data_IF_400961120645
#
_entry.id   IF_400961120645
#
_cell.length_a   1.000
_cell.length_b   1.000
_cell.length_c   1.000
_cell.angle_alpha   90.00
_cell.angle_beta   90.00
_cell.angle_gamma   90.00
#
_symmetry.space_group_name_H-M   'P 1'
#
loop_
_entity.id
_entity.type
_entity.pdbx_description
1 polymer ?
#
# COMPACT_ATOMS: atom_id res chain seq x y z
N UNK A 1 -32.21 7.13 -1.79
CA UNK A 1 -31.47 6.60 -2.27
C UNK A 1 -30.62 5.71 -1.22
N UNK A 2 -30.41 4.51 -1.04
CA UNK A 2 -29.65 3.96 -0.06
C UNK A 2 -28.30 4.67 -0.37
N UNK A 3 -27.33 5.14 0.64
CA UNK A 3 -26.29 5.00 0.38
C UNK A 3 -24.69 3.63 -0.18
N UNK A 4 -24.37 4.41 -0.94
CA UNK A 4 -23.26 3.41 -1.41
C UNK A 4 -21.96 4.02 -1.11
N UNK A 5 -21.24 3.17 -0.90
CA UNK A 5 -19.27 3.62 -0.23
C UNK A 5 -18.92 3.75 -1.76
N UNK A 6 -17.77 4.87 -1.32
CA UNK A 6 -17.26 5.37 -2.70
C UNK A 6 -16.10 4.36 -3.11
N UNK A 7 -15.41 3.03 -2.33
CA UNK A 7 -14.77 2.55 -3.09
C UNK A 7 -15.85 1.17 -3.93
N UNK A 8 -17.02 1.56 -3.85
CA UNK A 8 -18.34 0.51 -4.71
C UNK A 8 -18.55 1.94 -6.17
N UNK A 9 -18.78 2.41 -5.57
CA UNK A 9 -19.41 3.73 -6.53
C UNK A 9 -17.87 4.18 -7.49
N UNK A 10 -16.73 4.42 -7.37
CA UNK A 10 -15.93 4.66 -8.02
C UNK A 10 -15.09 3.78 -8.50
N UNK A 11 -15.43 2.46 -8.69
CA UNK A 11 -15.02 1.24 -9.18
C UNK A 11 -15.12 1.46 -10.34
N UNK A 12 -13.68 1.33 -11.23
CA UNK A 12 -13.55 1.56 -12.95
C UNK A 12 -14.75 0.28 -13.30
N UNK A 13 -14.78 1.46 -14.47
CA UNK A 13 -15.86 0.29 -15.46
C UNK A 13 -15.14 0.32 -16.57
N UNK A 14 -14.09 0.87 -17.03
CA UNK A 14 -13.25 0.92 -18.17
C UNK A 14 -12.00 0.37 -18.34
N UNK A 15 -10.96 0.08 -19.03
CA UNK A 15 -9.74 -0.05 -19.22
C UNK A 15 -9.09 1.10 -19.37
N UNK A 16 -9.64 1.97 -19.34
CA UNK A 16 -8.69 3.41 -19.19
C UNK A 16 -9.17 4.08 -17.80
N UNK A 17 -10.25 3.57 -17.11
CA UNK A 17 -10.12 3.80 -15.82
C UNK A 17 -9.14 2.76 -14.40
N UNK A 18 -8.54 2.07 -15.30
CA UNK A 18 -7.67 1.47 -14.12
C UNK A 18 -6.46 2.28 -13.85
N UNK A 19 -6.53 2.20 -12.68
CA UNK A 19 -5.41 2.76 -12.21
C UNK A 19 -4.00 2.51 -11.78
N UNK A 20 -2.86 2.65 -12.30
CA UNK A 20 -1.79 1.60 -12.23
C UNK A 20 -1.28 0.01 -12.92
N UNK A 21 -2.20 -0.24 -13.55
CA UNK A 21 -2.24 -1.33 -14.41
C UNK A 21 -2.38 -1.28 -15.59
N UNK A 22 -1.78 -0.30 -16.35
CA UNK A 22 -1.69 -0.12 -17.62
C UNK A 22 -1.05 -1.75 -19.01
N UNK A 23 0.09 -2.36 -18.16
CA UNK A 23 0.19 -2.96 -19.06
C UNK A 23 -0.55 -4.10 -19.31
N UNK A 24 -1.23 -4.36 -18.27
CA UNK A 24 -2.57 -5.61 -17.88
C UNK A 24 -3.84 -5.18 -19.03
N UNK A 25 -4.04 -4.02 -18.56
CA UNK A 25 -5.25 -3.18 -19.48
C UNK A 25 -4.67 -3.33 -20.88
N UNK A 26 -3.37 -2.80 -21.67
CA UNK A 26 -3.10 -3.02 -22.96
C UNK A 26 -3.03 -4.30 -23.55
N UNK A 27 -2.49 -5.36 -22.37
CA UNK A 27 -2.04 -6.50 -23.33
C UNK A 27 -3.99 -7.57 -23.44
N UNK A 28 -4.68 -7.08 -22.46
CA UNK A 28 -6.14 -7.91 -22.12
C UNK A 28 -6.91 -7.13 -23.46
N UNK A 29 -7.08 -6.06 -23.69
CA UNK A 29 -7.18 -5.03 -25.13
C UNK A 29 -6.91 -5.86 -26.20
N UNK A 30 -5.61 -6.24 -26.49
CA UNK A 30 -4.88 -6.74 -27.65
C UNK A 30 -5.37 -8.01 -27.79
N UNK A 31 -5.31 -8.77 -26.90
CA UNK A 31 -5.83 -10.18 -26.79
C UNK A 31 -7.56 -9.96 -27.32
N UNK A 32 -8.24 -9.40 -27.17
CA UNK A 32 -9.72 -9.42 -27.47
C UNK A 32 -9.46 -8.79 -29.14
N UNK A 33 -8.93 -7.17 -28.94
CA UNK A 33 -8.73 -7.21 -30.47
C UNK A 33 -8.10 -8.26 -31.30
N UNK A 34 -7.37 -9.35 -31.19
CA UNK A 34 -6.51 -9.69 -32.49
C UNK A 34 -7.44 -11.48 -32.14
N UNK A 35 -8.50 -11.53 -31.59
CA UNK A 35 -8.96 -13.11 -30.79
C UNK A 35 -8.40 -13.93 -30.77
N UNK A 36 -7.26 -13.22 -29.51
CA UNK A 36 -6.61 -14.51 -28.84
C UNK A 36 -6.65 -14.36 -27.44
N UNK A 37 -7.89 -14.46 -27.27
CA UNK A 37 -8.32 -15.01 -25.81
C UNK A 37 -8.01 -16.30 -25.34
N UNK A 38 -7.06 -16.15 -24.15
CA UNK A 38 -7.16 -17.65 -23.56
C UNK A 38 -8.22 -17.74 -22.82
N UNK A 39 -8.66 -19.29 -22.74
CA UNK A 39 -9.35 -20.27 -22.32
C UNK A 39 -9.65 -19.88 -20.60
N UNK A 40 -8.42 -19.06 -19.77
CA UNK A 40 -7.92 -19.39 -18.70
C UNK A 40 -7.09 -18.25 -18.25
N UNK A 41 -7.70 -17.58 -17.39
CA UNK A 41 -6.65 -16.21 -16.84
C UNK A 41 -6.31 -16.24 -15.14
N UNK A 42 -5.22 -16.23 -14.55
CA UNK A 42 -4.83 -16.27 -13.56
C UNK A 42 -4.74 -15.04 -13.11
N UNK A 43 -5.15 -13.86 -12.33
CA UNK A 43 -4.80 -12.42 -11.98
C UNK A 43 -4.40 -12.48 -10.38
N UNK A 44 -3.04 -12.19 -10.09
CA UNK A 44 -2.27 -12.24 -8.88
C UNK A 44 -2.27 -10.67 -8.33
N UNK A 45 -2.05 -10.72 -7.38
CA UNK A 45 -1.60 -9.29 -6.27
C UNK A 45 -2.11 -9.23 -5.06
N UNK A 46 -1.67 -8.05 -4.58
CA UNK A 46 -2.24 -7.95 -3.37
C UNK A 46 -4.25 -7.02 -3.46
N UNK A 47 -4.43 -7.41 -2.23
CA UNK A 47 -6.02 -6.94 -2.23
C UNK A 47 -6.12 -5.58 -2.72
N UNK A 48 -7.48 -4.91 -3.25
CA UNK A 48 -7.33 -4.26 -3.48
C UNK A 48 -6.83 -3.33 -4.94
N UNK A 49 -6.01 -3.95 -5.66
CA UNK A 49 -5.27 -3.06 -6.93
C UNK A 49 -5.94 -3.61 -7.81
N UNK A 50 -6.93 -3.65 -8.24
CA UNK A 50 -7.92 -3.54 -9.08
C UNK A 50 -8.47 -5.26 -9.78
N UNK A 51 -8.10 -6.29 -9.29
CA UNK A 51 -8.29 -7.85 -10.05
C UNK A 51 -9.55 -7.96 -10.22
N UNK A 52 -10.37 -7.62 -9.69
CA UNK A 52 -12.04 -8.56 -9.40
C UNK A 52 -12.45 -7.21 -10.16
N UNK A 53 -11.46 -5.98 -10.44
CA UNK A 53 -12.32 -4.90 -11.23
C UNK A 53 -11.98 -4.78 -13.11
N UNK A 54 -10.63 -5.48 -12.73
CA UNK A 54 -10.35 -5.64 -14.67
C UNK A 54 -11.11 -7.09 -15.04
N UNK A 55 -11.27 -8.19 -14.29
CA UNK A 55 -12.28 -9.16 -14.32
C UNK A 55 -13.19 -8.82 -15.03
N UNK A 56 -14.37 -7.80 -14.48
CA UNK A 56 -15.64 -7.56 -14.57
C UNK A 56 -15.42 -6.40 -16.30
N UNK A 57 -14.30 -5.91 -16.27
CA UNK A 57 -14.12 -5.29 -17.61
C UNK A 57 -13.80 -5.70 -18.83
N UNK A 58 -13.20 -7.11 -18.37
CA UNK A 58 -12.87 -7.77 -19.20
C UNK A 58 -13.74 -8.72 -20.18
N UNK A 59 -14.63 -9.47 -18.73
CA UNK A 59 -15.71 -9.89 -19.07
C UNK A 59 -16.76 -9.04 -19.92
N UNK A 60 -17.33 -8.01 -19.22
CA UNK A 60 -17.81 -6.94 -20.76
C UNK A 60 -17.16 -6.83 -21.88
N UNK A 61 -15.87 -6.80 -21.78
CA UNK A 61 -15.18 -5.98 -23.15
C UNK A 61 -15.34 -7.43 -24.19
N UNK A 62 -15.62 -8.82 -23.78
CA UNK A 62 -15.82 -10.23 -24.16
C UNK A 62 -17.39 -10.17 -24.97
N UNK A 63 -18.07 -10.03 -23.96
CA UNK A 63 -19.51 -10.37 -24.08
C UNK A 63 -20.55 -8.47 -24.54
N UNK A 64 -19.97 -7.56 -24.36
CA UNK A 64 -21.12 -6.60 -24.06
C UNK A 64 -20.73 -5.62 -25.10
N UNK A 65 -19.91 -6.15 -26.21
CA UNK A 65 -19.54 -5.39 -27.50
C UNK A 65 -19.50 -6.34 -28.77
N UNK A 66 -20.38 -5.84 -29.81
CA UNK A 66 -20.76 -6.37 -30.96
C UNK A 66 -19.59 -6.55 -31.71
N UNK A 67 -19.87 -6.94 -32.87
CA UNK A 67 -18.80 -7.18 -33.81
C UNK A 67 -17.87 -5.56 -34.47
N UNK A 68 -18.90 -4.67 -34.17
CA UNK A 68 -18.77 -3.36 -34.75
C UNK A 68 -18.31 -2.57 -33.79
N UNK A 69 -17.78 -2.92 -32.57
CA UNK A 69 -17.89 -2.28 -31.32
C UNK A 69 -18.42 -1.05 -30.81
N UNK A 70 -19.73 -2.17 -30.59
CA UNK A 70 -20.55 -1.10 -30.64
C UNK A 70 -21.39 -1.59 -28.57
N UNK A 71 -21.09 -1.21 -27.82
CA UNK A 71 -21.54 -1.76 -26.68
C UNK A 71 -22.74 -1.47 -26.26
N UNK A 72 -23.18 -3.31 -25.99
CA UNK A 72 -25.13 -2.79 -25.34
C UNK A 72 -24.48 -2.92 -23.88
N UNK A 73 -25.58 -0.85 -23.56
CA UNK A 73 -25.50 -0.87 -22.27
C UNK A 73 -26.14 -1.40 -20.90
N UNK A 74 -27.20 -2.54 -21.07
CA UNK A 74 -27.55 -3.08 -20.38
C UNK A 74 -27.14 -4.52 -20.03
N UNK A 75 -26.65 -5.06 -20.64
CA UNK A 75 -25.44 -6.30 -20.37
C UNK A 75 -24.40 -5.73 -20.02
N UNK A 76 -23.94 -4.79 -20.35
CA UNK A 76 -22.50 -4.00 -19.78
C UNK A 76 -23.23 -3.58 -18.74
N UNK A 77 -24.02 -3.20 -17.91
CA UNK A 77 -24.53 -2.47 -16.85
C UNK A 77 -24.98 -4.05 -15.66
N UNK A 78 -25.43 -5.13 -16.23
CA UNK A 78 -25.62 -6.30 -15.82
C UNK A 78 -24.06 -6.84 -15.25
N UNK A 79 -23.22 -7.21 -16.20
CA UNK A 79 -21.74 -7.46 -15.64
C UNK A 79 -21.04 -6.79 -14.98
N UNK A 80 -21.29 -5.38 -14.89
CA UNK A 80 -20.43 -4.68 -13.68
C UNK A 80 -21.15 -4.32 -12.37
N UNK A 81 -22.51 -5.00 -12.49
CA UNK A 81 -23.46 -5.12 -10.98
C UNK A 81 -22.79 -6.55 -10.15
N UNK A 82 -22.55 -7.37 -11.39
CA UNK A 82 -22.14 -8.84 -11.31
C UNK A 82 -23.62 -9.74 -11.19
N UNK A 83 -24.67 -9.45 -12.02
CA UNK A 83 -25.72 -9.77 -11.80
C UNK A 83 -26.25 -10.47 -13.71
N UNK A 84 -25.26 -10.61 -14.49
CA UNK A 84 -25.28 -11.15 -15.76
C UNK A 84 -25.36 -12.61 -15.49
N UNK A 85 -26.15 -13.25 -16.76
CA UNK A 85 -26.24 -14.41 -16.82
C UNK A 85 -25.25 -15.42 -17.40
N UNK A 86 -24.27 -14.64 -18.29
CA UNK A 86 -23.48 -15.30 -18.65
C UNK A 86 -21.99 -14.88 -18.37
N UNK A 87 -22.11 -13.94 -17.52
CA UNK A 87 -20.58 -13.64 -16.25
C UNK A 87 -20.84 -14.01 -15.16
N UNK A 88 -20.71 -15.25 -14.83
CA UNK A 88 -21.19 -15.99 -13.53
C UNK A 88 -19.63 -15.63 -12.51
N UNK A 89 -20.11 -14.78 -11.08
CA UNK A 89 -19.24 -13.81 -10.42
C UNK A 89 -18.64 -15.04 -9.09
N UNK A 90 -18.23 -15.60 -8.44
CA UNK A 90 -17.98 -16.40 -7.19
C UNK A 90 -16.63 -15.97 -6.36
N UNK A 91 -17.42 -15.28 -5.31
CA UNK A 91 -16.25 -15.28 -4.39
C UNK A 91 -16.30 -16.85 -3.26
N UNK A 92 -15.16 -17.33 -3.50
CA UNK A 92 -14.62 -18.67 -2.99
C UNK A 92 -14.53 -18.04 -1.44
N UNK A 93 -13.64 -17.43 -0.67
CA UNK A 93 -14.24 -16.87 0.45
C UNK A 93 -15.68 -17.01 1.53
N UNK A 94 -16.53 -16.53 0.48
CA UNK A 94 -18.15 -16.77 0.83
C UNK A 94 -18.55 -17.96 0.24
N UNK A 95 -18.43 -18.95 -0.62
CA UNK A 95 -18.87 -20.11 -1.28
C UNK A 95 -17.75 -20.96 -1.27
N UNK A 96 -17.47 -21.74 -0.59
CA UNK A 96 -16.09 -22.63 -0.21
C UNK A 96 -16.24 -24.21 -0.14
N UNK A 97 -18.15 -24.54 -0.60
CA UNK A 97 -18.47 -25.47 -0.70
C UNK A 97 -18.28 -26.14 -2.00
N UNK A 98 -17.75 -27.58 -2.15
CA UNK A 98 -17.48 -27.80 -3.08
C UNK A 98 -18.21 -28.41 -4.36
N UNK A 99 -19.53 -28.41 -3.73
CA UNK A 99 -20.92 -29.01 -4.87
C UNK A 99 -21.08 -27.63 -5.08
N UNK A 100 -21.26 -26.24 -5.23
CA UNK A 100 -21.18 -24.96 -5.84
C UNK A 100 -20.38 -24.87 -6.76
N UNK A 101 -18.87 -25.53 -6.75
CA UNK A 101 -17.68 -24.91 -7.99
C UNK A 101 -18.03 -26.59 -8.34
N UNK A 102 -18.79 -27.82 -8.74
CA UNK A 102 -19.32 -28.60 -9.41
C UNK A 102 -20.53 -28.50 -10.24
N UNK A 103 -21.32 -27.71 -9.65
CA UNK A 103 -22.81 -27.37 -10.29
C UNK A 103 -22.12 -26.59 -11.30
N UNK A 104 -21.39 -25.34 -10.72
CA UNK A 104 -20.18 -24.08 -12.00
C UNK A 104 -19.93 -25.33 -13.18
N UNK A 105 -18.92 -25.81 -13.15
CA UNK A 105 -18.53 -26.65 -13.81
C UNK A 105 -19.36 -27.65 -14.54
N UNK A 106 -20.20 -27.94 -14.31
CA UNK A 106 -21.28 -29.04 -14.86
C UNK A 106 -22.16 -27.60 -15.92
N UNK A 107 -22.69 -26.95 -15.46
CA UNK A 107 -23.39 -25.69 -16.32
C UNK A 107 -22.22 -25.01 -17.22
N UNK A 108 -20.88 -25.29 -17.43
CA UNK A 108 -19.69 -24.88 -18.03
C UNK A 108 -20.40 -25.52 -19.68
N UNK A 109 -20.77 -26.60 -19.81
CA UNK A 109 -20.92 -27.26 -20.74
C UNK A 109 -21.75 -26.58 -22.25
N UNK A 110 -22.68 -25.53 -21.43
CA UNK A 110 -23.79 -24.80 -21.89
C UNK A 110 -23.32 -23.67 -22.30
N UNK A 111 -23.94 -23.34 -23.82
CA UNK A 111 -23.40 -22.12 -24.18
C UNK A 111 -24.21 -21.20 -23.69
N UNK A 112 -24.16 -19.62 -24.20
CA UNK A 112 -23.95 -18.52 -23.64
C UNK A 112 -25.61 -18.15 -24.00
N UNK A 113 -25.88 -17.50 -23.06
CA UNK A 113 -27.52 -17.03 -23.87
C UNK A 113 -27.80 -15.92 -24.65
N UNK A 114 -26.57 -14.79 -24.04
CA UNK A 114 -26.70 -13.78 -24.77
C UNK A 114 -25.46 -12.83 -24.99
N UNK A 115 -24.37 -13.70 -24.67
CA UNK A 115 -23.25 -13.03 -24.75
C UNK A 115 -22.52 -14.10 -25.35
N UNK A 116 -20.84 -14.12 -25.97
CA UNK A 116 -20.15 -14.60 -26.65
C UNK A 116 -19.73 -15.74 -26.31
N UNK A 117 -19.53 -15.00 -25.06
CA UNK A 117 -18.68 -16.37 -24.13
C UNK A 117 -18.81 -16.61 -23.10
N UNK A 118 -19.18 -17.77 -22.26
CA UNK A 118 -19.19 -18.17 -21.00
C UNK A 118 -18.19 -17.40 -19.86
N UNK A 119 -18.00 -16.50 -18.97
CA UNK A 119 -17.46 -16.25 -18.26
C UNK A 119 -17.46 -16.75 -17.05
N UNK A 120 -15.96 -17.25 -16.18
CA UNK A 120 -16.48 -17.61 -15.03
C UNK A 120 -15.17 -16.57 -14.22
N UNK A 121 -15.74 -16.19 -13.01
CA UNK A 121 -14.62 -14.65 -12.06
C UNK A 121 -15.06 -15.92 -10.80
N UNK A 122 -13.67 -16.21 -10.65
CA UNK A 122 -13.38 -16.77 -9.07
C UNK A 122 -12.66 -15.98 -8.81
N UNK A 123 -13.74 -14.91 -7.96
CA UNK A 123 -12.63 -14.21 -6.86
C UNK A 123 -12.20 -15.33 -5.41
N UNK A 124 -10.62 -14.73 -4.84
CA UNK A 124 -10.34 -15.10 -4.17
C UNK A 124 -9.81 -16.99 -4.41
N UNK A 125 -9.63 -17.09 -5.03
CA UNK A 125 -9.18 -18.65 -5.53
C UNK A 125 -8.53 -19.43 -4.65
N UNK A 126 -7.66 -18.66 -4.32
CA UNK A 126 -6.80 -19.66 -3.38
C UNK A 126 -7.12 -20.43 -1.98
N UNK A 127 -9.11 -20.02 -1.82
CA UNK A 127 -10.07 -20.67 -0.78
C UNK A 127 -11.06 -21.88 -1.16
N UNK A 128 -10.58 -21.93 -2.72
CA UNK A 128 -11.32 -22.98 -3.20
C UNK A 128 -10.50 -24.51 -2.51
N UNK A 129 -11.55 -25.16 -2.04
CA UNK A 129 -10.74 -27.07 -2.04
C UNK A 129 -10.13 -27.69 -2.65
N UNK A 130 -9.43 -28.41 -2.19
CA UNK A 130 -8.52 -29.19 -3.58
C UNK A 130 -9.34 -29.93 -4.31
N UNK A 131 -10.15 -30.40 -3.88
CA UNK A 131 -11.55 -31.45 -4.90
C UNK A 131 -12.39 -30.24 -5.70
N UNK A 132 -12.27 -29.07 -5.59
CA UNK A 132 -12.71 -27.93 -6.10
C UNK A 132 -11.69 -27.72 -7.88
N UNK A 133 -10.44 -27.57 -7.07
CA UNK A 133 -9.35 -27.42 -8.06
C UNK A 133 -9.63 -28.40 -9.19
N UNK A 134 -9.29 -29.89 -8.56
CA UNK A 134 -9.38 -31.07 -9.41
C UNK A 134 -10.46 -31.22 -10.45
N UNK A 135 -11.56 -30.56 -10.16
CA UNK A 135 -12.81 -30.44 -10.64
C UNK A 135 -12.69 -29.51 -11.47
N UNK A 136 -11.97 -28.23 -11.47
CA UNK A 136 -11.79 -27.08 -12.07
C UNK A 136 -10.79 -27.80 -13.45
N UNK A 137 -9.55 -28.83 -13.13
CA UNK A 137 -8.78 -29.47 -13.81
C UNK A 137 -9.02 -29.94 -15.30
N UNK A 138 -10.33 -30.41 -15.32
CA UNK A 138 -10.68 -31.31 -16.14
C UNK A 138 -11.12 -30.61 -17.29
N UNK A 139 -12.38 -29.23 -17.05
CA UNK A 139 -12.68 -28.29 -17.85
C UNK A 139 -11.45 -27.59 -18.44
N UNK A 140 -10.26 -27.35 -17.72
CA UNK A 140 -9.10 -26.22 -18.46
C UNK A 140 -8.34 -27.06 -19.01
N UNK A 141 -8.31 -28.61 -18.87
CA UNK A 141 -7.28 -29.22 -19.73
C UNK A 141 -8.12 -29.26 -21.34
N UNK A 142 -9.30 -29.86 -21.46
CA UNK A 142 -10.57 -29.63 -22.76
C UNK A 142 -11.59 -28.65 -22.54
N UNK A 143 -11.02 -27.57 -22.30
CA UNK A 143 -12.01 -25.83 -22.31
C UNK A 143 -12.69 -26.40 -23.48
N UNK A 144 -14.54 -25.91 -23.49
CA UNK A 144 -15.39 -25.91 -24.47
C UNK A 144 -15.14 -24.30 -24.74
N UNK A 145 -14.68 -23.74 -26.00
CA UNK A 145 -14.20 -22.71 -26.92
C UNK A 145 -15.00 -21.76 -26.63
N UNK A 146 -16.69 -21.67 -25.79
CA UNK A 146 -17.21 -20.29 -25.13
C UNK A 146 -16.94 -20.11 -24.24
N UNK A 147 -15.92 -21.19 -23.15
CA UNK A 147 -15.72 -20.66 -21.75
C UNK A 147 -14.76 -19.57 -21.81
N UNK A 148 -14.70 -19.14 -20.73
CA UNK A 148 -12.97 -18.59 -20.14
C UNK A 148 -13.24 -18.29 -18.57
N UNK A 149 -12.27 -19.08 -18.06
CA UNK A 149 -12.05 -18.44 -16.96
C UNK A 149 -10.99 -17.73 -16.11
N UNK A 150 -11.56 -16.65 -15.41
CA UNK A 150 -10.76 -15.48 -14.19
C UNK A 150 -10.52 -16.00 -13.08
N UNK A 151 -9.66 -16.44 -12.58
CA UNK A 151 -9.10 -16.54 -11.22
C UNK A 151 -8.78 -15.23 -10.84
N UNK A 152 -8.83 -14.97 -9.60
CA UNK A 152 -8.42 -13.61 -8.80
C UNK A 152 -7.62 -14.70 -7.29
N UNK A 153 -6.54 -13.93 -6.86
CA UNK A 153 -5.93 -14.45 -6.34
C UNK A 153 -5.06 -13.07 -5.38
N UNK A 154 -4.74 -13.31 -3.96
CA UNK A 154 -3.85 -12.27 -3.36
C UNK A 154 -2.62 -13.15 -2.48
N UNK A 155 -3.24 -15.11 -2.79
CA UNK A 155 -1.92 -15.91 -2.43
C UNK A 155 -1.83 -16.64 -3.99
N UNK A 156 -1.06 -16.12 -4.19
CA UNK A 156 -0.22 -17.45 -5.55
C UNK A 156 -0.18 -18.21 -4.99
N UNK A 157 0.81 -18.47 -4.47
CA UNK A 157 1.35 -19.37 -3.61
C UNK A 157 0.53 -21.03 -3.33
N UNK A 158 -1.33 -20.46 -2.58
CA UNK A 158 -1.72 -21.61 -2.25
C UNK A 158 -2.68 -21.86 -3.76
N UNK A 159 -2.50 -21.58 -5.08
CA UNK A 159 -3.34 -21.82 -6.16
C UNK A 159 -2.00 -23.22 -6.41
N UNK A 160 -2.51 -24.82 -6.86
CA UNK A 160 -1.72 -25.20 -7.18
C UNK A 160 -1.11 -25.51 -8.75
N UNK A 161 0.25 -25.51 -8.98
CA UNK A 161 1.10 -25.51 -9.71
C UNK A 161 0.16 -26.19 -11.49
N UNK A 162 -0.78 -27.14 -11.48
CA UNK A 162 -1.38 -27.78 -12.53
C UNK A 162 -2.41 -26.94 -13.00
N UNK A 163 -2.66 -26.04 -11.57
CA UNK A 163 -3.78 -24.90 -12.48
C UNK A 163 -3.04 -23.38 -13.27
N UNK A 164 -1.88 -23.17 -12.63
CA UNK A 164 -1.57 -21.72 -12.57
C UNK A 164 -0.42 -22.13 -14.10
N UNK A 165 -0.06 -23.90 -14.10
CA UNK A 165 0.17 -23.87 -15.79
C UNK A 165 -0.46 -23.84 -17.04
N UNK A 166 -1.28 -23.67 -16.77
CA UNK A 166 -2.72 -23.67 -17.80
C UNK A 166 -3.65 -22.50 -18.06
N UNK A 167 -2.95 -21.56 -16.93
CA UNK A 167 -3.55 -19.92 -16.83
C UNK A 167 -2.60 -19.21 -17.78
N UNK A 168 -2.79 -18.15 -18.20
CA UNK A 168 -2.48 -16.62 -18.78
C UNK A 168 -2.40 -15.70 -17.28
N UNK A 169 -1.25 -15.82 -16.67
CA UNK A 169 -0.85 -15.17 -15.25
C UNK A 169 -0.86 -14.12 -15.43
N UNK A 170 -1.14 -12.92 -14.75
CA UNK A 170 -1.46 -11.19 -14.53
C UNK A 170 -0.74 -11.14 -13.54
N UNK A 171 0.51 -10.56 -13.18
CA UNK A 171 1.03 -9.59 -12.02
C UNK A 171 0.66 -8.72 -11.78
N UNK A 172 -0.09 -8.34 -11.15
CA UNK A 172 -1.23 -7.16 -10.89
C UNK A 172 0.30 -6.24 -9.68
N UNK A 173 0.46 -5.28 -9.72
CA UNK A 173 1.37 -4.19 -9.03
C UNK A 173 0.76 -3.27 -7.44
N UNK A 174 1.23 -3.07 -6.79
CA UNK A 174 0.63 -1.98 -6.10
C UNK A 174 0.48 -1.01 -6.46
N UNK A 175 -0.52 -0.09 -6.51
CA UNK A 175 -0.17 1.63 -6.88
C UNK A 175 0.50 2.40 -6.14
N UNK A 176 0.94 3.09 -6.74
CA UNK A 176 1.90 4.26 -7.28
C UNK A 176 1.12 5.26 -5.80
N UNK A 177 1.44 5.40 -4.74
CA UNK A 177 0.84 6.53 -4.23
C UNK A 177 0.82 7.73 -4.78
N UNK A 178 1.57 8.31 -5.57
CA UNK A 178 1.44 9.68 -7.00
C UNK A 178 -0.29 9.47 -7.26
N UNK A 179 -0.46 7.74 -8.22
CA UNK A 179 -1.67 7.72 -8.67
C UNK A 179 -2.76 7.52 -8.12
N UNK A 180 -2.80 7.17 -6.20
CA UNK A 180 -3.88 7.19 -5.47
C UNK A 180 -4.36 8.71 -5.38
N UNK A 181 -3.07 9.22 -5.60
CA UNK A 181 -3.49 11.01 -5.15
C UNK A 181 -4.01 11.72 -6.15
N UNK A 182 -3.71 11.31 -7.02
CA UNK A 182 -4.57 11.68 -8.76
C UNK A 182 -5.63 11.32 -8.50
N UNK A 183 -6.10 10.39 -8.33
CA UNK A 183 -7.75 9.41 -8.49
C UNK A 183 -8.37 9.91 -6.90
N UNK A 184 -8.08 10.26 -6.22
CA UNK A 184 -8.73 10.57 -4.57
C UNK A 184 -9.22 11.96 -4.81
N UNK A 185 -8.33 12.68 -5.80
CA UNK A 185 -8.06 14.22 -5.68
C UNK A 185 -9.56 14.17 -6.66
N UNK A 186 -9.47 13.53 -7.91
CA UNK A 186 -10.64 13.52 -8.72
C UNK A 186 -11.94 13.03 -8.20
N UNK A 187 -11.74 12.06 -6.96
CA UNK A 187 -13.76 11.36 -6.69
C UNK A 187 -13.67 13.07 -4.83
N UNK A 188 -12.80 13.55 -4.69
CA UNK A 188 -13.09 14.16 -3.58
C UNK A 188 -13.78 15.67 -4.28
N UNK A 189 -13.27 15.94 -5.53
CA UNK A 189 -14.14 16.76 -5.89
C UNK A 189 -15.14 16.39 -7.15
N UNK A 190 -15.73 15.63 -6.94
CA UNK A 190 -16.51 14.57 -7.81
C UNK A 190 -17.84 14.58 -6.46
N UNK A 191 -17.53 14.93 -5.27
CA UNK A 191 -18.11 14.73 -4.51
C UNK A 191 -18.13 16.03 -3.54
N UNK A 192 -18.17 17.29 -4.32
CA UNK A 192 -18.44 18.68 -3.82
C UNK A 192 -17.81 18.53 -2.65
N UNK A 193 -16.90 18.20 -2.36
CA UNK A 193 -15.60 18.51 -1.01
C UNK A 193 -14.62 19.11 -1.39
N UNK A 194 -13.88 19.56 -0.07
CA UNK A 194 -12.59 20.07 -0.41
C UNK A 194 -11.46 19.50 0.41
N UNK A 195 -10.47 19.33 0.13
CA UNK A 195 -9.24 18.88 1.29
C UNK A 195 -7.72 19.43 1.22
N UNK A 196 -7.21 19.49 2.11
CA UNK A 196 -5.76 18.95 2.17
C UNK A 196 -4.89 18.73 1.72
N UNK A 197 -3.97 19.05 0.90
CA UNK A 197 -3.25 18.10 -0.04
C UNK A 197 -2.17 17.02 0.41
N UNK A 198 -1.83 17.51 1.91
CA UNK A 198 -0.90 16.46 2.55
C UNK A 198 -2.31 15.43 3.22
N UNK A 199 -3.45 15.70 3.10
CA UNK A 199 -4.71 14.87 3.68
C UNK A 199 -4.59 13.81 3.03
N UNK A 200 -4.93 14.42 1.51
CA UNK A 200 -5.37 13.26 0.18
C UNK A 200 -3.98 12.60 0.24
N UNK A 201 -2.56 12.75 0.40
CA UNK A 201 -1.24 12.43 0.21
C UNK A 201 -1.29 10.81 1.96
N UNK A 202 -1.38 11.95 2.65
CA UNK A 202 -1.36 10.44 3.67
C UNK A 202 -2.77 9.32 4.15
N UNK A 203 -3.70 9.60 2.90
CA UNK A 203 -4.81 8.89 2.61
C UNK A 203 -4.39 7.59 1.65
N UNK A 204 -3.42 8.53 0.69
CA UNK A 204 -3.37 7.40 -0.26
C UNK A 204 -1.74 6.67 0.37
N UNK A 205 -1.05 6.66 1.03
CA UNK A 205 -0.06 6.37 1.96
C UNK A 205 -0.27 4.99 2.63
N UNK A 206 -1.26 5.27 3.80
CA UNK A 206 -2.21 4.78 4.64
C UNK A 206 -2.90 3.95 3.82
N UNK A 207 -3.74 3.77 2.24
CA UNK A 207 -3.85 2.63 1.42
C UNK A 207 -2.96 1.68 0.69
N UNK A 208 -1.58 1.89 1.10
CA UNK A 208 -0.36 0.78 0.98
C UNK A 208 -0.63 0.43 -0.65
N UNK A 209 -0.67 0.92 -1.54
CA UNK A 209 -1.20 0.63 -2.82
C UNK A 209 -2.22 -0.02 -3.39
N UNK A 210 -3.43 -0.15 -2.43
CA UNK A 210 -4.58 -0.18 -2.44
C UNK A 210 -5.49 0.94 -2.61
N UNK A 211 -6.12 0.63 -3.99
CA UNK A 211 -7.32 2.32 -4.41
C UNK A 211 -8.48 1.77 -3.04
N UNK A 212 -8.91 0.47 -3.20
CA UNK A 212 -10.10 -0.02 -2.25
C UNK A 212 -9.91 0.43 -0.95
N UNK A 213 -8.80 0.44 -0.15
CA UNK A 213 -8.66 0.76 1.42
C UNK A 213 -8.35 2.19 1.50
N UNK A 214 -7.78 3.20 0.07
CA UNK A 214 -7.56 4.60 0.38
C UNK A 214 -8.70 4.65 0.14
N UNK A 215 -9.82 4.52 -0.77
CA UNK A 215 -11.12 5.20 -0.53
C UNK A 215 -12.74 4.64 0.77
N UNK A 216 -11.89 3.35 1.01
CA UNK A 216 -12.83 3.33 2.19
C UNK A 216 -12.16 4.18 3.23
N UNK A 217 -11.00 4.07 3.55
CA UNK A 217 -10.48 5.86 4.40
C UNK A 217 -11.02 6.87 3.97
N UNK A 218 -10.84 7.15 3.04
CA UNK A 218 -11.67 8.62 2.01
C UNK A 218 -13.33 8.62 2.51
N UNK A 219 -14.20 7.25 2.35
CA UNK A 219 -15.16 7.66 2.86
C UNK A 219 -15.73 7.10 4.23
N UNK A 220 -14.81 6.83 5.29
CA UNK A 220 -14.98 7.64 6.44
C UNK A 220 -15.16 8.99 6.94
N UNK A 221 -13.75 9.40 6.01
CA UNK A 221 -13.37 11.37 5.99
C UNK A 221 -14.47 11.80 6.04
N UNK A 222 -15.37 11.64 4.76
CA UNK A 222 -16.43 12.27 4.43
C UNK A 222 -17.69 12.13 5.08
N UNK A 223 -17.84 10.66 6.05
CA UNK A 223 -18.78 10.40 6.70
C UNK A 223 -18.78 11.34 8.34
N UNK A 224 -17.96 12.20 8.42
CA UNK A 224 -17.70 12.93 9.48
C UNK A 224 -18.41 13.75 9.10
N UNK A 225 -18.76 14.29 8.10
CA UNK A 225 -19.71 15.65 7.63
C UNK A 225 -18.97 16.96 6.94
N UNK A 226 -18.03 17.20 7.48
CA UNK A 226 -16.98 18.67 6.80
C UNK A 226 -16.91 18.61 5.26
N UNK A 227 -17.10 19.84 5.52
CA UNK A 227 -17.26 20.44 4.00
C UNK A 227 -15.40 20.42 3.38
N UNK A 228 -14.82 20.74 4.44
CA UNK A 228 -13.27 20.52 4.22
C UNK A 228 -12.71 19.51 5.26
N UNK A 229 -12.13 18.55 4.26
CA UNK A 229 -11.34 17.35 5.21
C UNK A 229 -9.78 17.85 5.40
N UNK A 230 -9.43 17.76 6.84
CA UNK A 230 -8.16 18.03 7.19
C UNK A 230 -7.31 16.86 7.68
N UNK A 231 -6.35 17.04 8.04
CA UNK A 231 -5.13 16.02 8.90
C UNK A 231 -5.45 16.10 10.13
N UNK A 232 -5.83 16.52 10.80
CA UNK A 232 -6.55 16.43 11.98
C UNK A 232 -7.49 16.27 12.05
N UNK A 233 -8.31 16.04 11.19
CA UNK A 233 -9.50 15.23 10.79
C UNK A 233 -9.30 14.17 10.83
N UNK A 234 -8.37 13.28 10.14
CA UNK A 234 -7.93 11.94 9.87
C UNK A 234 -7.11 11.68 10.88
N UNK A 235 -6.38 12.21 12.20
CA UNK A 235 -5.60 11.85 13.18
C UNK A 235 -6.53 11.69 14.25
N UNK A 236 -7.41 12.37 13.98
CA UNK A 236 -8.94 11.92 15.02
C UNK A 236 -9.34 11.18 15.13
N UNK A 237 -9.81 10.71 13.71
CA UNK A 237 -10.72 9.40 13.37
C UNK A 237 -9.94 8.11 13.80
N UNK A 238 -8.41 8.45 13.31
CA UNK A 238 -7.68 6.92 13.56
C UNK A 238 -6.63 7.23 14.41
N UNK A 239 -7.42 7.99 15.34
CA UNK A 239 -6.27 7.81 16.94
C UNK A 239 -5.30 7.99 16.65
N UNK A 240 -4.84 8.51 15.47
CA UNK A 240 -3.16 8.92 14.87
C UNK A 240 -2.54 9.86 16.15
N UNK A 241 -1.05 9.70 16.50
CA UNK A 241 -0.36 10.55 16.94
C UNK A 241 -0.57 12.21 16.97
N UNK A 242 -0.70 12.95 17.61
CA UNK A 242 -0.40 14.36 16.75
C UNK A 242 0.88 14.72 16.00
N UNK A 243 1.24 14.78 14.97
CA UNK A 243 1.76 15.08 14.00
C UNK A 243 3.20 16.36 14.92
N UNK A 244 2.32 17.40 15.23
CA UNK A 244 3.06 18.79 16.16
C UNK A 244 3.97 17.70 17.24
N UNK A 245 3.25 17.15 18.23
CA UNK A 245 3.68 16.44 19.10
C UNK A 245 4.80 15.18 19.09
N UNK A 246 4.83 14.31 17.98
CA UNK A 246 5.77 13.36 17.47
C UNK A 246 7.16 14.26 16.96
N UNK A 247 6.46 15.25 16.40
CA UNK A 247 7.85 16.08 15.69
C UNK A 247 8.31 16.80 16.58
N UNK A 248 7.86 17.07 17.79
CA UNK A 248 8.50 17.83 19.27
C UNK A 248 9.01 16.87 19.90
N UNK A 249 8.55 15.47 19.81
CA UNK A 249 9.22 14.44 20.72
C UNK A 249 10.95 14.12 20.28
N UNK A 250 10.72 14.06 18.53
CA UNK A 250 11.84 13.52 17.81
C UNK A 250 13.28 15.18 18.22
N UNK A 251 12.67 16.40 18.11
CA UNK A 251 13.10 17.28 18.26
C UNK A 251 13.64 17.32 19.76
N UNK A 252 12.92 16.82 20.71
CA UNK A 252 13.97 16.80 21.72
C UNK A 252 14.78 15.44 21.99
N UNK A 253 14.45 14.66 21.44
CA UNK A 253 15.52 13.12 21.18
C UNK A 253 16.87 13.89 20.43
N UNK A 254 16.74 14.79 19.52
CA UNK A 254 17.93 15.38 18.91
C UNK A 254 18.57 16.35 19.35
N UNK A 255 17.34 17.31 20.25
CA UNK A 255 18.45 17.88 21.43
C UNK A 255 19.05 17.54 22.59
N UNK A 256 19.06 16.25 22.56
CA UNK A 256 19.35 15.09 24.13
C UNK A 256 18.79 15.63 25.54
N UNK A 257 17.73 15.88 25.14
CA UNK A 257 16.68 16.77 26.45
C UNK A 257 15.49 15.43 26.58
N UNK A 258 16.39 14.69 27.53
CA UNK A 258 15.05 13.73 28.10
C UNK A 258 13.44 13.59 28.54
N UNK A 259 13.48 15.15 29.49
CA UNK A 259 12.46 15.48 29.98
C UNK A 259 11.79 16.19 29.30
N UNK A 260 12.33 16.71 28.05
CA UNK A 260 11.19 17.01 26.92
C UNK A 260 10.91 16.09 26.37
N UNK A 261 11.53 14.85 26.36
CA UNK A 261 11.24 13.48 25.20
C UNK A 261 10.26 12.78 26.36
N UNK A 262 10.44 12.42 27.97
CA UNK A 262 8.80 12.04 28.64
C UNK A 262 7.94 13.11 27.93
N UNK A 263 8.34 14.19 28.42
CA UNK A 263 6.70 15.06 28.34
C UNK A 263 5.93 15.01 27.83
N UNK A 264 6.62 14.66 25.91
CA UNK A 264 5.82 14.62 24.82
C UNK A 264 5.33 13.33 24.54
N UNK A 265 5.72 12.56 25.06
CA UNK A 265 5.47 11.34 25.00
C UNK A 265 4.03 10.68 25.93
N UNK A 266 4.56 11.68 27.19
CA UNK A 266 3.44 11.63 28.64
C UNK A 266 1.78 12.61 27.92
N UNK A 267 2.73 13.07 26.92
CA UNK A 267 0.89 14.09 26.38
C UNK A 267 0.48 13.44 25.46
N UNK A 268 1.21 12.64 24.49
CA UNK A 268 0.31 11.43 23.40
C UNK A 268 0.00 10.21 23.90
N UNK A 269 0.34 9.65 25.02
CA UNK A 269 -0.39 8.71 26.16
C UNK A 269 -1.56 9.00 26.64
N UNK A 270 -1.73 10.07 27.01
CA UNK A 270 -2.78 10.71 27.74
C UNK A 270 -3.95 11.10 26.62
N UNK A 271 -3.50 10.84 25.24
CA UNK A 271 -4.47 11.49 24.10
C UNK A 271 -5.05 9.73 23.89
N UNK A 272 -4.56 8.53 24.24
CA UNK A 272 -4.74 7.60 24.08
C UNK A 272 -3.83 6.65 23.14
N UNK A 273 -2.80 7.17 22.93
CA UNK A 273 -1.94 6.43 21.53
C UNK A 273 -1.21 5.16 22.76
N UNK A 274 -0.96 4.27 22.45
CA UNK A 274 -0.45 2.64 22.81
C UNK A 274 1.13 3.12 22.94
N UNK A 275 2.10 2.55 23.97
CA UNK A 275 3.06 2.67 24.11
C UNK A 275 3.74 1.75 22.55
N UNK A 276 3.53 0.75 21.71
CA UNK A 276 3.83 0.14 20.93
C UNK A 276 3.63 0.78 19.23
N UNK A 277 2.36 1.62 19.01
CA UNK A 277 1.99 2.44 18.89
C UNK A 277 3.08 3.61 18.40
N UNK A 278 3.33 4.47 19.42
CA UNK A 278 4.10 5.05 19.26
C UNK A 278 5.69 5.10 19.27
N UNK A 279 6.30 3.67 19.62
CA UNK A 279 7.68 3.64 19.05
C UNK A 279 7.14 2.94 17.64
N UNK A 280 6.56 2.48 16.92
CA UNK A 280 6.41 2.42 15.53
C UNK A 280 6.49 3.38 14.79
N UNK A 281 5.34 4.30 14.95
CA UNK A 281 5.25 5.84 14.10
C UNK A 281 7.01 6.53 14.48
N UNK A 282 7.64 6.36 16.08
CA UNK A 282 8.54 7.14 16.12
C UNK A 282 10.14 6.63 15.22
N UNK A 283 9.95 4.82 15.09
CA UNK A 283 10.68 4.18 14.03
C UNK A 283 10.02 4.36 12.80
N UNK A 284 8.78 4.42 11.85
CA UNK A 284 9.04 5.18 11.25
C UNK A 284 9.62 6.42 10.65
N UNK A 285 9.31 7.37 11.48
CA UNK A 285 9.90 8.64 11.24
C UNK A 285 11.31 8.88 11.00
N UNK A 286 11.52 8.33 12.14
CA UNK A 286 13.82 8.23 12.08
C UNK A 286 13.98 7.14 11.25
N UNK A 287 13.34 6.67 10.31
CA UNK A 287 13.61 5.78 9.73
C UNK A 287 13.34 6.51 7.59
N UNK A 288 12.49 7.45 7.96
CA UNK A 288 12.59 8.50 6.40
C UNK A 288 13.37 9.60 6.91
N UNK A 289 14.17 9.92 8.17
CA UNK A 289 14.94 10.71 8.42
C UNK A 289 16.60 10.46 8.25
N UNK A 290 16.83 8.95 8.19
CA UNK A 290 17.79 7.91 7.93
C UNK A 290 17.83 8.04 6.41
N UNK A 291 16.97 8.06 5.75
CA UNK A 291 17.56 7.91 4.45
C UNK A 291 17.21 8.95 3.63
N UNK A 292 16.56 10.38 3.84
CA UNK A 292 17.10 11.71 3.92
C UNK A 292 18.53 12.11 4.19
N UNK A 293 18.78 11.68 4.99
CA UNK A 293 20.14 11.76 5.27
C UNK A 293 21.50 11.41 4.71
N UNK A 294 20.87 10.09 3.86
CA UNK A 294 21.73 9.02 3.32
C UNK A 294 22.12 9.44 1.72
N UNK A 295 20.50 9.65 1.49
CA UNK A 295 20.31 9.88 0.40
C UNK A 295 19.92 11.07 -0.73
N UNK A 296 19.72 11.81 0.40
CA UNK A 296 19.79 13.42 0.73
C UNK A 296 18.32 13.48 0.51
N UNK A 297 17.53 15.04 -0.07
CA UNK A 297 16.58 15.55 0.39
C UNK A 297 15.54 15.05 -1.07
N UNK A 298 15.84 14.87 -1.91
CA UNK A 298 15.31 14.92 -3.37
C UNK A 298 15.07 13.68 -3.37
N UNK A 299 15.17 12.27 -2.55
CA UNK A 299 14.80 11.07 -2.77
C UNK A 299 13.81 10.56 -3.18
N UNK A 300 13.28 9.63 -3.69
CA UNK A 300 12.38 9.01 -4.47
C UNK A 300 12.43 7.44 -3.18
N UNK A 301 13.10 7.35 -2.45
CA UNK A 301 12.77 6.33 -1.36
C UNK A 301 12.03 6.60 -0.17
N UNK A 302 11.58 7.94 -0.16
CA UNK A 302 10.64 8.60 1.01
C UNK A 302 9.24 9.06 0.51
N UNK A 303 8.18 8.51 0.71
CA UNK A 303 6.98 8.74 0.31
C UNK A 303 6.43 9.60 1.41
N UNK A 304 6.63 11.38 1.06
CA UNK A 304 6.01 12.44 1.89
C UNK A 304 6.02 13.48 0.87
N UNK A 305 4.68 14.24 1.12
CA UNK A 305 4.11 15.11 0.89
C UNK A 305 4.57 16.07 0.71
N UNK A 306 5.06 17.35 0.15
CA UNK A 306 5.89 18.29 -0.19
C UNK A 306 6.26 19.24 1.32
N UNK A 307 5.05 19.48 2.24
CA UNK A 307 5.18 20.02 3.10
C UNK A 307 6.03 19.20 4.71
N UNK A 308 5.79 17.38 4.47
CA UNK A 308 5.79 16.81 5.45
C UNK A 308 7.80 16.72 4.92
N UNK A 309 7.92 16.64 3.84
CA UNK A 309 9.17 16.30 3.01
C UNK A 309 10.22 17.42 3.89
N UNK A 310 9.37 18.87 3.76
CA UNK A 310 10.48 20.10 4.02
C UNK A 310 10.77 19.71 5.66
N UNK A 311 9.67 19.38 6.65
CA UNK A 311 10.42 19.76 7.80
C UNK A 311 10.78 18.14 7.93
N UNK A 312 11.19 17.12 7.29
CA UNK A 312 11.64 16.21 7.51
C UNK A 312 13.35 16.42 7.26
N UNK A 313 13.64 17.04 5.69
CA UNK A 313 14.93 17.82 5.42
C UNK A 313 15.47 18.55 6.60
N UNK A 314 14.60 19.44 7.48
CA UNK A 314 15.01 20.39 8.21
C UNK A 314 15.60 19.92 9.59
N UNK A 315 14.62 18.65 9.93
CA UNK A 315 15.00 17.85 11.24
C UNK A 315 16.18 16.60 10.79
N UNK A 316 16.28 16.44 9.68
CA UNK A 316 17.52 15.25 9.06
C UNK A 316 18.95 16.09 9.34
N UNK A 317 18.83 17.14 9.46
CA UNK A 317 20.06 18.16 9.64
C UNK A 317 20.84 17.72 11.15
N UNK A 318 19.81 17.75 12.11
CA UNK A 318 20.49 17.50 13.23
C UNK A 318 20.65 16.00 13.82
N UNK A 319 20.79 15.41 12.84
CA UNK A 319 20.98 13.58 12.68
C UNK A 319 22.26 13.68 11.64
N UNK A 320 23.14 12.04 11.85
CA UNK A 320 24.03 11.33 11.33
C UNK A 320 23.09 9.90 11.15
N UNK A 321 23.76 9.22 10.08
CA UNK A 321 22.63 8.29 9.70
C UNK A 321 23.57 7.23 10.81
N UNK A 322 24.25 7.08 10.59
CA UNK A 322 24.66 5.92 11.57
C UNK A 322 23.90 5.89 12.85
N UNK A 323 23.41 6.90 13.56
CA UNK A 323 23.06 7.65 14.86
C UNK A 323 21.12 7.18 14.64
N UNK A 324 20.84 7.32 13.66
CA UNK A 324 19.73 7.02 13.62
C UNK A 324 19.29 5.74 13.17
N UNK A 325 20.04 5.04 12.57
CA UNK A 325 20.00 3.19 12.32
C UNK A 325 20.07 2.82 14.15
N UNK A 326 20.72 3.11 15.14
CA UNK A 326 20.85 2.90 15.91
C UNK A 326 19.53 3.06 16.90
N UNK A 327 18.91 4.58 16.56
CA UNK A 327 17.84 5.04 17.23
C UNK A 327 16.32 4.02 17.07
N UNK A 328 16.51 3.63 15.68
CA UNK A 328 15.39 2.62 15.01
C UNK A 328 15.59 1.51 15.48
N UNK A 329 16.91 0.95 15.91
CA UNK A 329 16.94 -0.20 16.64
C UNK A 329 16.48 -0.58 17.63
N UNK A 330 16.77 0.79 18.36
CA UNK A 330 16.49 0.68 19.93
C UNK A 330 14.72 0.64 19.58
N UNK A 331 14.21 1.56 19.09
CA UNK A 331 12.50 1.47 19.07
C UNK A 331 11.92 -0.07 18.71
N UNK A 332 12.79 -0.76 17.57
CA UNK A 332 12.33 -2.00 17.65
C UNK A 332 12.72 -2.87 18.46
N UNK A 333 13.95 -2.96 18.72
CA UNK A 333 13.98 -4.36 19.98
C UNK A 333 12.76 -3.82 21.37
N UNK A 334 12.55 -2.73 21.55
CA UNK A 334 11.80 -2.43 22.58
C UNK A 334 10.23 -2.93 22.31
N UNK A 335 9.87 -2.03 21.29
CA UNK A 335 8.42 -2.89 20.48
C UNK A 335 8.31 -4.11 20.38
N UNK A 336 9.28 -5.23 20.08
CA UNK A 336 9.10 -6.74 20.50
C UNK A 336 9.08 -6.72 21.33
N UNK A 337 9.48 -5.90 22.89
CA UNK A 337 9.43 -7.19 24.01
C UNK A 337 8.10 -6.30 25.00
N UNK A 338 7.72 -4.67 24.78
CA UNK A 338 6.68 -4.49 24.79
C UNK A 338 5.25 -5.29 24.84
N UNK A 339 5.35 -6.13 23.89
CA UNK A 339 4.11 -6.76 23.88
C UNK A 339 4.00 -8.12 24.98
N UNK A 340 5.05 -8.69 25.31
CA UNK A 340 5.42 -9.44 26.20
C UNK A 340 5.68 -8.84 28.11
N UNK A 341 6.33 -7.70 28.15
CA UNK A 341 6.20 -7.46 29.51
C UNK A 341 4.99 -6.92 29.95
N UNK A 342 4.50 -6.94 31.61
CA UNK A 342 4.04 -6.82 32.64
C UNK A 342 3.74 -4.89 32.87
N UNK A 343 5.06 -4.41 32.21
CA UNK A 343 4.73 -3.22 32.39
C UNK A 343 5.66 -1.91 31.38
N UNK A 344 4.58 -1.86 30.12
CA UNK A 344 4.51 -1.29 29.03
C UNK A 344 5.48 0.20 29.14
N UNK A 345 4.54 0.41 30.24
CA UNK A 345 5.03 2.06 30.30
C UNK A 345 6.10 2.63 30.77
N UNK A 346 6.64 1.71 31.50
CA UNK A 346 8.09 1.50 32.29
C UNK A 346 9.33 1.63 31.12
N UNK A 347 8.60 0.19 29.95
CA UNK A 347 9.68 -0.35 29.33
C UNK A 347 9.99 1.05 28.02
N UNK A 348 8.88 1.37 27.83
CA UNK A 348 8.52 2.98 26.89
C UNK A 348 9.49 3.93 27.38
N UNK A 349 9.29 4.34 28.58
CA UNK A 349 10.16 5.38 29.50
C UNK A 349 11.78 5.41 29.75
N UNK A 350 12.03 3.89 29.64
CA UNK A 350 13.43 4.10 29.82
C UNK A 350 14.17 3.64 28.04
N UNK A 351 13.13 3.37 27.52
CA UNK A 351 13.29 3.66 25.56
C UNK A 351 13.70 4.82 25.42
N UNK A 352 12.93 5.96 25.51
CA UNK A 352 12.81 7.28 25.30
C UNK A 352 13.61 8.01 26.43
N UNK A 353 14.52 7.66 27.33
CA UNK A 353 15.53 8.35 27.52
C UNK A 353 16.75 7.84 27.42
N UNK A 354 17.10 6.77 27.06
CA UNK A 354 18.39 6.03 25.93
C UNK A 354 18.00 6.75 24.51
N UNK A 355 16.66 6.97 24.00
CA UNK A 355 16.92 7.48 22.60
C UNK A 355 17.40 8.81 22.77
N UNK A 356 16.68 9.84 23.59
CA UNK A 356 17.46 11.38 23.63
C UNK A 356 18.66 10.99 24.35
N UNK A 357 19.97 9.72 24.83
CA UNK A 357 21.00 9.86 25.67
C UNK A 357 22.13 9.31 24.63
N UNK A 358 21.56 8.51 23.27
CA UNK A 358 21.94 7.82 22.71
C UNK A 358 23.52 8.14 22.09
N UNK A 359 23.83 9.55 21.73
CA UNK A 359 25.46 10.02 21.33
C UNK A 359 26.00 9.74 23.02
N UNK A 360 25.82 10.03 24.32
CA UNK A 360 26.58 10.10 25.32
C UNK A 360 26.66 8.52 25.74
N UNK A 361 26.10 7.60 25.13
CA UNK A 361 26.57 6.12 25.70
C UNK A 361 27.68 5.71 24.18
N UNK A 362 27.30 5.94 22.89
CA UNK A 362 28.11 6.01 21.77
C UNK A 362 30.03 6.42 22.34
N UNK A 363 29.49 7.74 23.04
CA UNK A 363 30.84 8.24 23.51
C UNK A 363 31.56 7.04 24.75
N UNK A 364 30.51 6.55 25.61
CA UNK A 364 31.19 5.92 26.73
C UNK A 364 31.67 4.27 26.06
N UNK A 365 31.13 4.01 25.47
CA UNK A 365 31.29 2.78 24.60
C UNK A 365 33.00 2.94 23.65
N UNK A 366 32.71 4.14 22.90
CA UNK A 366 33.77 4.23 22.28
C UNK A 366 35.35 4.78 23.32
N UNK A 367 35.46 5.24 24.88
CA UNK A 367 36.28 5.48 25.67
C UNK A 367 36.52 3.93 26.22
N UNK A 368 35.40 3.38 26.13
CA UNK A 368 36.08 1.94 26.92
C UNK A 368 36.45 0.55 25.90
N UNK A 369 36.39 1.00 24.39
CA UNK A 369 37.29 0.58 23.75
C UNK A 369 38.30 0.67 22.94
N UNK A 370 39.01 1.85 23.56
CA UNK A 370 40.28 2.50 23.42
C UNK A 370 40.17 3.53 22.02
N UNK A 371 38.88 3.29 21.29
CA UNK A 371 38.77 3.98 20.32
C UNK A 371 38.17 5.89 20.69
N UNK A 372 39.25 6.44 21.15
CA UNK A 372 39.27 8.10 21.38
C UNK A 372 39.24 8.71 19.79
N UNK A 373 37.77 8.95 19.43
CA UNK A 373 37.73 10.12 18.00
C UNK A 373 37.55 11.10 19.02
N UNK A 374 38.47 12.06 18.60
CA UNK A 374 38.72 13.70 19.44
C UNK A 374 37.44 15.02 18.79
N UNK A 375 36.20 15.06 19.21
CA UNK A 375 35.67 15.77 18.50
C UNK A 375 36.19 17.49 18.54
N UNK A 376 36.61 17.53 17.44
CA UNK A 376 36.83 19.13 16.82
C UNK A 376 38.17 19.13 16.25
N UNK A 377 38.36 19.31 14.67
CA UNK A 377 38.81 19.79 14.00
C UNK A 377 38.01 20.54 13.01
N UNK A 378 37.66 21.80 12.99
CA UNK A 378 36.74 22.16 11.78
C UNK A 378 38.12 23.00 10.98
N UNK A 379 38.13 21.88 9.69
CA UNK A 379 39.51 22.33 8.49
C UNK A 379 38.94 23.79 7.99
N UNK A 380 39.58 25.30 9.15
CA UNK A 380 39.81 26.27 7.78
C UNK A 380 40.40 26.26 6.82
N UNK A 381 39.71 26.81 5.49
CA UNK A 381 40.14 26.68 4.80
C UNK A 381 41.40 28.25 4.60
N UNK A 382 42.91 27.82 4.60
CA UNK A 382 43.53 28.53 4.31
C UNK A 382 44.73 28.56 2.62
N UNK A 383 44.51 29.49 1.71
CA UNK A 383 45.47 29.27 0.93
C UNK A 383 46.55 29.93 1.03
N UNK A 384 47.49 28.86 0.73
CA UNK A 384 48.59 29.82 0.69
C UNK A 384 50.33 29.11 -0.79
N UNK A 385 49.93 29.74 -1.47
CA UNK A 385 51.02 30.01 -2.45
C UNK A 385 52.84 29.60 -1.74
N UNK A 386 53.57 29.59 -2.59
CA UNK A 386 54.63 29.04 -2.16
C UNK A 386 55.16 28.12 -2.68
N UNK A 387 56.35 28.10 -3.66
CA UNK A 387 57.47 27.95 -4.03
C UNK A 387 59.02 27.44 -3.68
N UNK A 388 59.69 26.89 -4.21
CA UNK A 388 60.81 26.59 -4.09
C UNK A 388 61.84 25.49 -3.66
N UNK A 389 62.01 24.99 -5.01
CA UNK A 389 63.93 24.47 -5.58
C UNK A 389 64.80 23.76 -4.36
N UNK A 390 64.89 22.44 -4.91
CA UNK A 390 66.31 21.74 -4.40
C UNK A 390 66.58 20.60 -3.93
N UNK A 391 66.76 20.01 -5.05
CA UNK A 391 68.01 19.28 -5.43
C UNK A 391 68.91 18.18 -4.66
N UNK A 392 69.34 17.13 -4.91
CA UNK A 392 70.28 16.18 -4.54
C UNK A 392 70.29 15.91 -2.96
N UNK A 393 70.39 14.17 -3.01
CA UNK A 393 71.23 13.21 -3.47
C UNK A 393 70.51 11.65 -3.83
#
# INVERSE_FOLDING_TARGET
MAYTVLARRYRSTSFDELVGQEAISRTLRAAITHNRVAHAYLFTGTRGVGKTSTARIFAKALNAVDEKGREDPEIAAAIMKGQDTDVIEIDAASNSKVEETRELIANSVYRPLRGRKKVYIIDECHMLSTAAFNALLKTMEEPPEHVVFILCTTETHKVPATIQSRCQRFDFRNIPTARIVEHLTQVIKGEGATAEPELVHQVARLGNGSMRDALSLLDRLMAAGEKKLTVALLESLLGLPDREIVLSLIGAIAGSDPAGTLKQADTLLKRGVSPEQLLGDLADRLRDLMVICACGPETDLVDLGEESRRRAVEMAVRFDAPGLTHLIAICDAVARNAKSTSNPRAMLDAALVRLSLSEKFADATALLSGRVHSPGARVGAGVGVGAGVGAKK
#
